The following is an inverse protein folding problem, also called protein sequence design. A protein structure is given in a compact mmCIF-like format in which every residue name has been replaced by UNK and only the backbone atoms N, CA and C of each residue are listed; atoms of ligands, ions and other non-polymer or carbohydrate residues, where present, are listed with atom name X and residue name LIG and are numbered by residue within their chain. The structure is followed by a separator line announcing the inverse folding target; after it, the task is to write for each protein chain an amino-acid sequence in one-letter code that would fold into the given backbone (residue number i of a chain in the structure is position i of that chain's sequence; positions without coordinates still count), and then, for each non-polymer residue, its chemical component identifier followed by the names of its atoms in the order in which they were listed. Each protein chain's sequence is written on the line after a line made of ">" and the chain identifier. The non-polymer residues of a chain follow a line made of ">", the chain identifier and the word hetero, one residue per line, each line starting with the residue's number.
data_IF_296891185417
#
_entry.id   IF_296891185417
#
_cell.length_a   1.000
_cell.length_b   1.000
_cell.length_c   1.000
_cell.angle_alpha   90.00
_cell.angle_beta   90.00
_cell.angle_gamma   90.00
#
_symmetry.space_group_name_H-M   'P 1'
#
loop_
_entity.id
_entity.type
_entity.pdbx_description
1 polymer ?
#
# COMPACT_ATOMS: atom_id res chain seq x y z
N UNK A 1 20.62 -10.67 11.12
CA UNK A 1 19.51 -11.11 11.54
C UNK A 1 18.30 -10.15 10.52
N UNK A 2 17.39 -11.10 10.03
CA UNK A 2 16.38 -10.36 9.16
C UNK A 2 15.64 -11.19 8.49
N UNK A 3 14.09 -10.93 8.69
CA UNK A 3 13.00 -11.43 8.85
C UNK A 3 11.94 -11.44 9.58
N UNK A 4 10.63 -11.80 9.12
CA UNK A 4 9.46 -11.71 9.60
C UNK A 4 8.99 -10.18 8.93
N UNK A 5 9.26 -10.09 8.18
CA UNK A 5 8.88 -8.58 7.64
C UNK A 5 7.74 -8.81 6.58
N UNK A 6 6.90 -7.82 7.02
CA UNK A 6 5.03 -7.66 6.58
C UNK A 6 4.93 -6.33 6.14
N UNK A 7 3.74 -6.12 4.92
CA UNK A 7 3.40 -4.89 5.26
C UNK A 7 2.55 -4.18 6.54
N UNK A 8 2.32 -4.79 7.25
CA UNK A 8 2.14 -3.97 8.93
C UNK A 8 3.57 -3.22 9.11
N UNK A 9 4.60 -3.79 9.40
CA UNK A 9 5.91 -3.37 9.32
C UNK A 9 6.58 -2.43 8.58
N UNK A 10 6.25 -2.25 7.65
CA UNK A 10 6.45 -1.46 6.38
C UNK A 10 5.07 0.00 6.65
N UNK A 11 4.12 -0.51 6.79
CA UNK A 11 3.01 0.71 7.21
C UNK A 11 3.26 1.62 8.55
N UNK A 12 4.19 0.61 9.51
CA UNK A 12 4.60 1.40 11.00
C UNK A 12 5.57 2.60 10.36
N UNK A 13 6.74 1.96 9.97
CA UNK A 13 7.31 3.12 9.45
C UNK A 13 7.05 3.78 8.38
N UNK A 14 6.72 3.72 7.90
CA UNK A 14 5.85 4.76 7.31
C UNK A 14 4.91 5.92 7.33
N UNK A 15 4.12 5.33 8.73
CA UNK A 15 3.60 6.18 9.73
C UNK A 15 4.17 7.18 10.16
N UNK A 16 4.89 6.68 10.99
CA UNK A 16 6.43 7.33 11.27
C UNK A 16 7.28 8.61 10.74
N UNK A 17 7.09 8.13 9.58
CA UNK A 17 8.01 9.17 8.72
C UNK A 17 6.76 10.04 8.37
N UNK A 18 5.68 9.77 7.81
CA UNK A 18 5.12 10.63 7.70
C UNK A 18 4.71 11.89 9.22
N UNK A 19 4.18 11.15 9.77
CA UNK A 19 4.38 12.01 11.29
C UNK A 19 5.50 12.75 11.78
N UNK A 20 6.62 12.55 11.12
CA UNK A 20 8.19 13.49 11.13
C UNK A 20 7.49 14.93 10.19
N UNK A 21 7.51 14.13 8.84
CA UNK A 21 7.02 15.34 7.46
C UNK A 21 5.60 16.01 7.80
N UNK A 22 5.24 15.96 8.10
CA UNK A 22 3.29 16.35 8.40
C UNK A 22 2.80 15.99 7.12
N UNK A 23 1.15 16.73 6.98
CA UNK A 23 0.68 16.36 6.29
C UNK A 23 0.70 16.32 4.88
N UNK A 24 0.46 15.21 3.76
CA UNK A 24 1.29 14.82 2.42
C UNK A 24 0.70 14.27 1.93
N UNK A 25 0.58 13.96 0.55
CA UNK A 25 -0.19 12.59 -0.59
C UNK A 25 1.07 12.14 -0.95
N UNK A 26 0.22 10.82 -0.52
CA UNK A 26 1.23 9.07 -0.70
C UNK A 26 1.35 9.08 -2.15
N UNK A 27 2.51 8.25 -2.65
CA UNK A 27 2.23 7.87 -3.85
C UNK A 27 3.45 6.81 -3.95
N UNK A 28 2.16 5.63 -3.94
CA UNK A 28 3.08 4.38 -3.91
C UNK A 28 2.71 3.80 -5.25
N UNK A 29 4.08 2.65 -5.09
CA UNK A 29 4.38 1.85 -6.06
C UNK A 29 4.53 0.68 -5.94
N UNK A 30 3.92 0.18 -6.17
CA UNK A 30 3.91 -2.08 -6.73
C UNK A 30 3.33 -2.51 -5.11
N UNK A 31 4.16 -2.89 -4.09
CA UNK A 31 4.12 -3.10 -2.88
C UNK A 31 4.06 -1.87 -2.48
N UNK A 32 4.06 -1.02 -2.35
CA UNK A 32 4.74 0.92 -1.79
C UNK A 32 3.01 1.15 -2.25
N UNK A 33 2.10 0.71 -3.18
CA UNK A 33 0.91 1.25 -3.20
C UNK A 33 -0.24 0.50 -1.93
N UNK A 34 0.35 -0.55 -1.97
CA UNK A 34 -0.52 -1.48 -0.54
C UNK A 34 0.00 -0.73 0.65
N UNK A 35 0.77 -0.31 1.09
CA UNK A 35 1.53 0.19 1.86
C UNK A 35 0.74 1.56 2.19
N UNK A 36 0.42 2.84 0.90
CA UNK A 36 0.28 3.81 0.86
C UNK A 36 -1.54 3.94 1.49
N UNK A 37 -1.99 3.00 0.90
CA UNK A 37 -3.48 2.27 0.96
C UNK A 37 -3.46 2.03 2.76
N UNK A 38 -2.99 1.52 3.00
CA UNK A 38 -3.18 1.14 4.99
C UNK A 38 -2.83 2.00 5.40
N UNK A 39 -1.61 3.09 5.03
CA UNK A 39 -1.10 4.68 5.97
C UNK A 39 -2.52 5.51 5.64
N UNK A 40 -3.28 5.58 4.61
CA UNK A 40 -4.55 6.62 4.24
C UNK A 40 -5.46 5.90 5.16
N UNK A 41 -5.71 4.70 5.27
CA UNK A 41 -6.64 4.62 6.43
C UNK A 41 -6.23 4.55 8.09
N UNK A 42 -5.24 4.34 8.44
CA UNK A 42 -4.47 4.39 9.75
C UNK A 42 -4.24 5.97 9.63
N UNK A 43 -4.31 6.67 9.06
CA UNK A 43 -3.64 8.33 9.18
C UNK A 43 -4.27 9.35 8.16
N UNK A 44 -5.70 9.09 8.65
CA UNK A 44 -6.58 9.47 7.50
C UNK A 44 -6.70 11.34 7.52
N UNK A 45 -6.35 11.94 8.74
CA UNK A 45 -5.84 13.48 8.93
C UNK A 45 -4.37 13.38 8.24
N UNK A 46 -3.94 12.97 8.60
CA UNK A 46 -2.28 13.52 7.48
C UNK A 46 -1.89 13.39 6.41
N UNK A 47 -2.65 11.98 5.81
CA UNK A 47 -2.69 12.02 4.36
C UNK A 47 -3.87 12.86 3.54
N UNK A 48 -3.35 13.74 3.08
CA UNK A 48 -4.07 14.35 1.36
C UNK A 48 -4.32 13.76 0.40
N UNK A 49 -4.08 12.60 0.21
CA UNK A 49 -4.39 12.01 -1.16
C UNK A 49 -3.81 10.91 -1.07
N UNK A 50 -4.25 9.74 -1.81
CA UNK A 50 -2.82 8.35 -1.62
C UNK A 50 -3.04 7.64 -3.57
N UNK A 51 -2.13 7.47 -3.63
CA UNK A 51 -2.29 7.34 -5.69
C UNK A 51 -2.00 6.02 -5.45
N UNK A 52 -2.33 5.23 -5.77
CA UNK A 52 -1.73 3.44 -6.01
C UNK A 52 -1.34 3.07 -7.69
N UNK A 53 0.25 3.27 -7.37
CA UNK A 53 0.68 3.12 -8.85
C UNK A 53 0.85 1.57 -9.09
N UNK A 54 1.15 1.14 -10.15
CA UNK A 54 2.00 -0.45 -10.64
C UNK A 54 3.16 -0.62 -10.56
N UNK A 55 3.58 -2.16 -9.47
CA UNK A 55 4.80 -2.28 -9.80
C UNK A 55 5.21 -3.49 -9.38
N UNK A 56 6.78 -3.47 -9.11
CA UNK A 56 6.83 -5.35 -8.37
C UNK A 56 6.33 -5.10 -6.97
N UNK A 57 6.39 -6.05 -6.50
CA UNK A 57 5.60 -6.44 -5.45
C UNK A 57 3.87 -6.46 -5.21
N UNK A 58 3.46 -5.45 -6.07
CA UNK A 58 1.98 -4.76 -6.44
C UNK A 58 0.97 -6.27 -5.58
N UNK A 59 1.01 -7.54 -6.59
CA UNK A 59 0.48 -8.85 -6.15
C UNK A 59 0.37 -9.33 -4.21
N UNK A 60 1.49 -9.73 -4.23
CA UNK A 60 2.05 -9.89 -2.79
C UNK A 60 1.94 -11.90 -2.92
N UNK A 61 1.68 -12.17 -2.22
CA UNK A 61 1.69 -13.65 -1.77
C UNK A 61 0.38 -14.36 -2.44
N UNK A 62 0.61 -15.55 -2.31
CA UNK A 62 -0.72 -16.43 -2.66
C UNK A 62 -2.11 -16.15 -1.84
N UNK A 63 -3.38 -15.67 -1.55
CA UNK A 63 -4.24 -15.22 -1.40
C UNK A 63 -5.03 -16.61 -0.32
N UNK A 64 -4.25 -17.74 -0.41
CA UNK A 64 -4.74 -18.78 0.22
C UNK A 64 -3.93 -19.83 0.84
N UNK A 65 -3.91 -21.24 1.16
CA UNK A 65 -3.22 -21.50 2.12
C UNK A 65 -2.17 -22.18 1.82
N UNK A 66 -0.81 -21.89 1.65
CA UNK A 66 0.15 -22.62 1.19
C UNK A 66 1.14 -23.48 1.89
N UNK A 67 1.90 -24.26 1.71
CA UNK A 67 3.17 -24.64 1.82
C UNK A 67 4.35 -24.01 2.67
N UNK A 68 4.63 -24.54 4.69
CA UNK A 68 5.37 -23.34 5.23
C UNK A 68 6.51 -24.00 4.49
N UNK A 69 7.63 -23.32 4.38
CA UNK A 69 8.41 -23.49 3.29
C UNK A 69 9.98 -21.93 4.45
N UNK A 70 11.14 -22.90 4.84
CA UNK A 70 12.00 -21.90 5.14
C UNK A 70 13.10 -21.79 3.80
N UNK A 71 13.47 -20.67 4.19
CA UNK A 71 14.14 -20.24 3.04
C UNK A 71 15.65 -19.86 4.18
N UNK A 72 16.83 -19.65 3.15
CA UNK A 72 18.16 -19.25 3.83
C UNK A 72 19.05 -18.30 2.81
N UNK A 73 19.40 -17.28 3.16
CA UNK A 73 20.02 -16.19 2.13
C UNK A 73 21.75 -16.28 2.65
N UNK A 74 22.44 -16.39 1.65
CA UNK A 74 23.51 -16.68 1.58
C UNK A 74 24.64 -15.39 2.23
N UNK A 75 25.28 -14.96 2.97
CA UNK A 75 25.98 -13.34 2.56
C UNK A 75 26.56 -13.06 1.40
N UNK A 76 27.32 -12.43 0.56
CA UNK A 76 26.55 -11.19 1.39
C UNK A 76 24.93 -10.35 1.54
N UNK A 77 24.83 -9.66 2.31
CA UNK A 77 23.52 -9.18 2.64
C UNK A 77 23.71 -7.73 1.76
N UNK A 78 22.83 -7.19 0.73
CA UNK A 78 22.51 -5.83 0.32
C UNK A 78 21.28 -5.49 0.70
N UNK A 79 21.36 -4.02 0.35
CA UNK A 79 19.86 -3.27 -0.22
C UNK A 79 19.88 -3.54 -1.22
N UNK A 80 17.99 -3.82 -1.44
CA UNK A 80 17.57 -4.03 -0.47
C UNK A 80 17.41 -5.15 0.64
N UNK A 81 17.08 -5.42 1.40
CA UNK A 81 17.21 -6.78 2.30
C UNK A 81 16.59 -8.26 1.71
N UNK A 82 17.78 -9.17 1.15
CA UNK A 82 16.64 -9.99 0.89
C UNK A 82 16.02 -10.96 1.23
N UNK A 83 15.63 -10.85 2.67
CA UNK A 83 15.24 -11.06 3.56
C UNK A 83 13.40 -10.96 3.38
N UNK A 84 13.88 -9.06 3.05
CA UNK A 84 12.45 -8.56 3.08
C UNK A 84 11.95 -8.57 1.87
N UNK A 85 12.45 -8.87 0.98
CA UNK A 85 12.32 -9.50 -0.75
C UNK A 85 11.25 -11.08 -0.63
N UNK A 86 11.89 -11.54 0.02
CA UNK A 86 11.30 -13.21 -0.01
C UNK A 86 9.90 -12.93 0.83
N UNK A 87 9.54 -12.48 2.18
CA UNK A 87 8.88 -12.68 2.77
C UNK A 87 7.74 -11.63 2.31
N UNK A 88 7.86 -10.36 1.92
CA UNK A 88 7.20 -9.26 1.33
C UNK A 88 6.36 -10.04 -0.17
N UNK A 89 6.93 -10.76 -0.47
CA UNK A 89 6.23 -11.89 -1.55
C UNK A 89 5.31 -12.97 -1.55
N UNK A 90 5.44 -13.21 -0.17
CA UNK A 90 4.75 -14.53 0.67
C UNK A 90 3.44 -13.05 1.13
N UNK A 91 3.87 -12.22 1.73
CA UNK A 91 2.61 -10.89 2.39
C UNK A 91 0.80 -11.61 1.35
N UNK A 92 0.17 -12.14 2.33
CA UNK A 92 -0.74 -12.20 2.26
C UNK A 92 -1.81 -11.04 2.47
N UNK A 93 -2.92 -10.60 1.22
CA UNK A 93 -3.35 -9.21 0.54
C UNK A 93 -4.94 -9.63 0.61
N UNK A 94 -5.44 -9.42 1.64
CA UNK A 94 -6.88 -9.96 1.51
C UNK A 94 -7.59 -8.86 0.98
N UNK A 95 -8.98 -9.18 -0.03
CA UNK A 95 -9.16 -7.93 -0.56
C UNK A 95 -10.86 -7.06 0.44
N UNK A 96 -11.11 -7.88 1.47
CA UNK A 96 -11.58 -7.19 1.98
C UNK A 96 -10.91 -6.08 3.13
N UNK A 97 -10.17 -6.74 3.75
CA UNK A 97 -8.68 -6.22 4.15
C UNK A 97 -8.17 -4.68 3.85
N UNK A 98 -7.98 -5.35 2.66
CA UNK A 98 -7.58 -3.62 1.10
C UNK A 98 -8.75 -2.45 1.53
N UNK A 99 -10.62 -3.32 1.51
CA UNK A 99 -11.37 -2.49 1.59
C UNK A 99 -11.48 -1.79 2.81
N UNK A 100 -11.13 -2.36 3.89
CA UNK A 100 -11.36 -1.50 4.95
C UNK A 100 -10.73 -0.40 5.27
N UNK A 101 -9.50 -0.39 4.82
CA UNK A 101 -8.79 0.72 4.69
C UNK A 101 -9.03 1.86 3.78
N UNK A 102 -9.81 1.66 2.83
CA UNK A 102 -10.41 2.75 2.00
C UNK A 102 -11.54 3.44 2.81
N UNK A 103 -12.56 2.67 3.48
CA UNK A 103 -13.63 2.84 3.93
C UNK A 103 -12.87 3.72 4.78
N UNK A 104 -12.09 3.81 6.15
CA UNK A 104 -11.45 4.34 6.82
C UNK A 104 -11.21 5.47 6.38
N UNK A 105 -10.55 5.77 4.96
CA UNK A 105 -9.83 6.98 4.74
C UNK A 105 -11.28 7.46 4.12
N UNK A 106 -12.22 7.24 3.87
CA UNK A 106 -13.26 8.25 3.44
C UNK A 106 -14.15 8.44 4.71
N UNK A 107 -14.00 7.90 5.46
CA UNK A 107 -15.00 8.63 6.43
C UNK A 107 -14.32 9.37 7.53
N UNK A 108 -12.83 9.55 7.14
CA UNK A 108 -12.07 10.43 8.25
C UNK A 108 -11.42 11.27 8.00
N UNK A 109 -10.79 11.06 6.13
CA UNK A 109 -10.54 12.52 5.17
C UNK A 109 -10.86 13.50 5.35
N UNK A 110 -11.88 13.55 5.36
CA UNK A 110 -12.69 15.29 4.79
C UNK A 110 -12.71 14.86 3.38
N UNK A 111 -12.08 13.86 2.48
CA UNK A 111 -12.14 14.22 1.61
C UNK A 111 -13.16 13.16 0.37
N UNK A 112 -13.91 13.65 -0.67
CA UNK A 112 -14.65 12.60 -1.38
C UNK A 112 -13.83 11.31 -2.09
N UNK A 113 -12.78 11.94 -2.53
CA UNK A 113 -12.46 10.64 -3.10
C UNK A 113 -10.68 10.48 -2.94
N UNK A 114 -10.77 9.90 -1.37
CA UNK A 114 -9.13 10.43 -0.64
C UNK A 114 -8.30 9.37 -1.64
N UNK A 115 -8.55 8.09 -2.20
CA UNK A 115 -7.51 6.87 -2.69
C UNK A 115 -7.96 7.32 -4.67
N UNK A 116 -7.22 7.49 -5.54
CA UNK A 116 -6.79 7.47 -6.38
C UNK A 116 -5.96 6.60 -7.00
N UNK A 117 -6.78 5.20 -8.31
CA UNK A 117 -5.96 4.06 -8.24
C UNK A 117 -5.47 4.46 -9.74
N UNK A 118 -3.90 4.50 -10.01
CA UNK A 118 -3.69 4.79 -11.61
C UNK A 118 -3.19 3.54 -11.99
N UNK A 119 -2.96 2.19 -11.58
CA UNK A 119 -2.05 1.45 -11.76
C UNK A 119 -3.15 0.53 -12.69
N UNK A 120 -2.80 -0.25 -13.41
CA UNK A 120 -3.43 -1.14 -14.87
C UNK A 120 -3.58 -2.46 -14.51
N UNK A 121 -2.77 -2.83 -13.59
CA UNK A 121 -2.78 -4.50 -12.90
C UNK A 121 -3.86 -4.35 -11.95
N UNK A 122 -4.65 -5.27 -11.98
CA UNK A 122 -5.82 -5.76 -10.65
C UNK A 122 -5.57 -6.97 -9.72
N UNK A 123 -4.53 -7.03 -9.39
CA UNK A 123 -4.95 -8.18 -7.76
C UNK A 123 -6.02 -8.09 -7.12
N UNK A 124 -6.16 -9.11 -7.03
CA UNK A 124 -7.81 -9.47 -5.79
C UNK A 124 -7.90 -8.31 -4.65
N UNK A 125 -7.01 -7.87 -4.06
CA UNK A 125 -6.79 -6.28 -3.34
C UNK A 125 -7.32 -5.07 -3.85
N UNK A 126 -6.18 -5.07 -5.27
CA UNK A 126 -6.56 -3.64 -5.84
C UNK A 126 -7.95 -3.64 -6.58
N UNK A 127 -8.18 -4.45 -7.41
CA UNK A 127 -9.86 -4.69 -7.61
C UNK A 127 -10.77 -4.58 -6.53
N UNK A 128 -10.74 -4.63 -5.44
CA UNK A 128 -11.56 -4.87 -4.14
C UNK A 128 -11.77 -3.43 -3.94
N UNK A 129 -10.67 -2.40 -4.24
CA UNK A 129 -10.13 -0.96 -3.47
C UNK A 129 -11.25 -0.27 -4.62
N UNK A 130 -10.91 -0.52 -6.33
CA UNK A 130 -11.49 -0.28 -7.28
C UNK A 130 -12.83 -0.20 -6.89
N UNK A 131 -13.50 -1.18 -6.52
CA UNK A 131 -14.92 -1.53 -6.75
C UNK A 131 -15.68 -0.53 -5.29
N UNK A 132 -14.45 -0.09 -4.63
CA UNK A 132 -15.17 0.80 -3.73
C UNK A 132 -16.16 1.80 -3.81
N UNK A 133 -16.82 2.62 -3.39
CA UNK A 133 -17.49 3.88 -3.57
C UNK A 133 -16.79 5.22 -3.53
N UNK A 134 -16.49 5.93 -4.13
CA UNK A 134 -15.14 7.46 -3.82
C UNK A 134 -13.79 6.48 -4.48
N UNK A 135 -13.34 5.86 -5.00
CA UNK A 135 -12.21 5.44 -4.93
C UNK A 135 -12.07 6.29 -6.77
N UNK A 136 -11.38 6.91 -7.04
CA UNK A 136 -11.30 7.24 -8.08
C UNK A 136 -10.07 6.66 -8.78
N UNK A 137 -10.53 6.31 -10.63
CA UNK A 137 -9.38 5.28 -11.88
C UNK A 137 -9.37 6.67 -12.68
N UNK A 138 -7.62 6.89 -12.32
CA UNK A 138 -7.42 8.35 -13.17
C UNK A 138 -5.74 8.23 -13.78
N UNK A 139 -5.40 8.80 -14.69
CA UNK A 139 -3.77 8.89 -14.64
C UNK A 139 -2.98 9.38 -13.36
N UNK A 140 -1.70 9.09 -13.03
CA UNK A 140 -0.74 10.05 -12.02
C UNK A 140 -0.53 11.31 -12.15
N UNK A 141 -0.89 11.59 -13.44
CA UNK A 141 -0.71 13.53 -13.30
C UNK A 141 -2.16 13.74 -13.06
N UNK A 142 -3.14 13.22 -13.49
CA UNK A 142 -4.69 13.77 -12.62
C UNK A 142 -4.45 13.42 -11.69
N UNK A 143 -4.43 12.81 -10.67
CA UNK A 143 -4.04 12.21 -9.53
C UNK A 143 -3.32 13.35 -8.48
N UNK A 144 -2.39 13.54 -8.93
CA UNK A 144 -1.80 14.38 -8.56
C UNK A 144 -1.80 16.46 -8.35
N UNK A 145 -2.75 16.31 -9.53
CA UNK A 145 -3.48 17.24 -9.80
C UNK A 145 -4.20 17.71 -8.88
N UNK A 146 -4.82 16.81 -8.36
CA UNK A 146 -6.57 16.55 -7.78
C UNK A 146 -6.00 16.99 -6.14
N UNK A 147 -4.68 16.54 -5.60
CA UNK A 147 -4.24 16.49 -4.15
C UNK A 147 -3.34 17.39 -3.54
N UNK A 148 -3.19 17.88 -4.68
CA UNK A 148 -2.00 19.61 -5.05
C UNK A 148 -3.00 20.23 -4.20
N UNK A 149 -4.40 20.33 -4.83
CA UNK A 149 -5.26 21.55 -4.56
C UNK A 149 -5.70 21.01 -3.17
N UNK A 150 -5.78 20.35 -2.11
CA UNK A 150 -6.42 20.37 -1.10
C UNK A 150 -5.55 20.95 0.16
#
# INVERSE_FOLDING_TARGET
>A
MGGGYSAETMLADADIALAQLGPATLVGRGLGAYVALMVAGARPLLVRGAVLCDGPGLWGGATGPTSTSFHSVDPPYGAPDPNALIDLSRDLRPPDYAGLFVRMALEHSGLAEPIAVTGIVRPPWLAAVVDEVGVLTCSLAEAIATYAAV
#
